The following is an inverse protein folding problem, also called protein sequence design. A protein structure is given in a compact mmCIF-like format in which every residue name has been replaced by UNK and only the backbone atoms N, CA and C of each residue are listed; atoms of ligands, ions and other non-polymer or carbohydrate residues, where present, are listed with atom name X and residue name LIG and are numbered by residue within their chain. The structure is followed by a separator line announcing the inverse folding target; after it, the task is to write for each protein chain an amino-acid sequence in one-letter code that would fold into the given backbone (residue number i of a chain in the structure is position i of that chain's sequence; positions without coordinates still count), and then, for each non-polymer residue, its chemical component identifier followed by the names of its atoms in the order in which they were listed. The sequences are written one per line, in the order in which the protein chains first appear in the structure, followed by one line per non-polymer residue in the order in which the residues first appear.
data_IF_777845300874
#
_entry.id   IF_777845300874
#
_cell.length_a   1.000
_cell.length_b   1.000
_cell.length_c   1.000
_cell.angle_alpha   90.00
_cell.angle_beta   90.00
_cell.angle_gamma   90.00
#
_symmetry.space_group_name_H-M   'P 1'
#
loop_
_entity.id
_entity.type
_entity.pdbx_description
1 polymer ?
#
# COMPACT_ATOMS: atom_id res chain seq x y z
N UNK A 1 -41.49 30.39 34.96
CA UNK A 1 -41.89 30.59 33.22
C UNK A 1 -41.13 29.14 32.77
N UNK A 2 -42.18 28.93 31.79
CA UNK A 2 -42.44 27.68 31.22
C UNK A 2 -41.10 27.82 30.29
N UNK A 3 -40.61 26.37 29.93
CA UNK A 3 -39.61 26.17 28.82
C UNK A 3 -39.79 26.67 26.84
N UNK A 4 -41.05 27.08 26.90
CA UNK A 4 -41.76 27.65 25.83
C UNK A 4 -41.66 28.93 26.11
N UNK A 5 -42.50 29.65 27.10
CA UNK A 5 -42.36 30.94 26.73
C UNK A 5 -40.16 31.41 26.55
N UNK A 6 -39.20 30.51 27.48
CA UNK A 6 -38.18 31.40 27.29
C UNK A 6 -37.78 31.36 25.54
N UNK A 7 -38.08 30.06 25.04
CA UNK A 7 -37.87 29.30 23.60
C UNK A 7 -38.51 30.69 22.66
N UNK A 8 -39.70 30.65 22.84
CA UNK A 8 -40.65 32.00 22.01
C UNK A 8 -39.99 33.67 21.70
N UNK A 9 -39.56 34.06 23.54
CA UNK A 9 -39.10 35.27 23.49
C UNK A 9 -37.31 35.56 23.15
N UNK A 10 -37.03 33.87 23.11
CA UNK A 10 -35.24 34.12 22.02
C UNK A 10 -35.42 34.32 20.38
N UNK A 11 -36.19 33.44 20.42
CA UNK A 11 -36.59 33.46 18.71
C UNK A 11 -36.96 34.65 18.23
N UNK A 12 -37.34 35.88 19.20
CA UNK A 12 -38.22 37.19 18.14
C UNK A 12 -37.04 38.05 18.83
N UNK A 13 -35.79 37.99 19.16
CA UNK A 13 -34.61 38.30 19.00
C UNK A 13 -34.06 38.26 17.97
N UNK A 14 -33.90 37.53 17.06
CA UNK A 14 -33.21 36.64 15.94
C UNK A 14 -33.09 38.13 15.00
N UNK A 15 -32.79 38.71 14.73
CA UNK A 15 -32.46 39.82 13.42
C UNK A 15 -32.85 38.62 12.39
N UNK A 16 -34.13 39.21 11.79
CA UNK A 16 -33.75 38.76 9.88
C UNK A 16 -33.10 39.45 9.11
N UNK A 17 -32.30 38.27 8.00
CA UNK A 17 -31.54 38.98 7.26
C UNK A 17 -32.19 40.27 6.18
N UNK A 18 -31.97 41.86 6.17
CA UNK A 18 -32.76 42.75 5.70
C UNK A 18 -32.00 42.89 4.30
N UNK A 19 -31.19 42.46 3.27
CA UNK A 19 -30.65 42.63 2.32
C UNK A 19 -30.52 41.31 1.76
N UNK A 20 -30.49 41.65 0.43
CA UNK A 20 -30.51 40.58 -0.80
C UNK A 20 -29.01 39.69 -0.22
N UNK A 21 -27.80 40.41 -0.13
CA UNK A 21 -26.19 40.07 0.65
C UNK A 21 -26.36 39.71 2.24
N UNK A 22 -27.08 39.87 2.94
CA UNK A 22 -27.13 39.17 4.76
C UNK A 22 -28.05 37.80 4.04
N UNK A 23 -28.98 37.51 3.22
CA UNK A 23 -29.56 36.52 2.74
C UNK A 23 -28.81 35.89 2.42
N UNK A 24 -28.06 35.85 1.53
CA UNK A 24 -26.95 35.17 0.33
C UNK A 24 -25.91 34.75 1.90
N UNK A 25 -25.01 35.60 2.48
CA UNK A 25 -24.30 35.34 3.82
C UNK A 25 -24.86 34.29 4.78
N UNK A 26 -26.14 34.43 4.99
CA UNK A 26 -26.98 33.15 5.60
C UNK A 26 -27.12 32.17 5.19
N UNK A 27 -27.01 31.94 3.70
CA UNK A 27 -27.30 31.24 3.52
C UNK A 27 -25.95 30.15 2.63
N UNK A 28 -25.47 30.68 2.65
CA UNK A 28 -23.62 30.32 2.39
C UNK A 28 -23.20 29.38 3.87
N UNK A 29 -23.22 30.39 4.86
CA UNK A 29 -22.88 29.66 6.53
C UNK A 29 -24.15 29.05 6.81
N UNK A 30 -25.33 28.78 6.35
CA UNK A 30 -25.96 27.42 6.86
C UNK A 30 -25.62 26.37 6.08
N UNK A 31 -25.39 26.38 4.68
CA UNK A 31 -24.63 25.36 3.95
C UNK A 31 -23.69 24.57 4.43
N UNK A 32 -22.16 25.97 4.85
CA UNK A 32 -21.18 25.77 5.60
C UNK A 32 -21.36 24.56 6.54
N UNK A 33 -22.47 24.62 7.32
CA UNK A 33 -22.44 24.21 8.84
C UNK A 33 -23.42 22.83 8.75
N UNK A 34 -24.19 22.56 7.74
CA UNK A 34 -25.06 21.62 7.19
C UNK A 34 -23.54 20.70 6.56
N UNK A 35 -23.20 21.05 5.23
CA UNK A 35 -22.21 20.44 4.46
C UNK A 35 -21.09 20.03 5.55
N UNK A 36 -20.55 20.58 7.01
CA UNK A 36 -20.10 20.46 7.89
C UNK A 36 -20.39 19.29 8.32
N UNK A 37 -21.45 19.56 8.96
CA UNK A 37 -22.13 18.36 10.07
C UNK A 37 -22.17 16.76 8.75
N UNK A 38 -22.54 17.05 7.95
CA UNK A 38 -22.58 15.76 7.08
C UNK A 38 -21.18 15.02 6.78
N UNK A 39 -20.27 16.55 6.49
CA UNK A 39 -18.69 15.42 6.13
C UNK A 39 -18.00 15.37 6.87
N UNK A 40 -18.33 15.70 8.51
CA UNK A 40 -16.84 15.91 9.33
C UNK A 40 -16.99 14.08 9.89
N UNK A 41 -17.93 13.24 10.40
CA UNK A 41 -17.92 12.09 10.32
C UNK A 41 -17.33 11.61 9.68
N UNK A 42 -17.39 11.80 8.32
CA UNK A 42 -16.29 10.61 7.18
C UNK A 42 -15.29 11.40 7.19
N UNK A 43 -14.98 12.42 7.46
CA UNK A 43 -13.44 13.45 7.20
C UNK A 43 -12.48 12.62 8.72
N UNK A 44 -13.49 12.79 9.31
CA UNK A 44 -12.87 11.67 10.64
C UNK A 44 -12.42 10.27 10.89
N UNK A 45 -13.43 9.43 10.34
CA UNK A 45 -13.43 8.28 9.82
C UNK A 45 -12.29 7.91 9.35
N UNK A 46 -11.81 9.10 8.30
CA UNK A 46 -10.85 8.83 6.84
C UNK A 46 -9.35 9.33 7.63
N UNK A 47 -9.29 10.24 8.61
CA UNK A 47 -8.22 10.59 9.29
C UNK A 47 -7.64 9.66 10.26
N UNK A 48 -9.12 8.69 11.28
CA UNK A 48 -8.60 7.75 11.98
C UNK A 48 -8.20 6.91 11.28
N UNK A 49 -8.46 6.49 9.92
CA UNK A 49 -7.97 4.86 9.38
C UNK A 49 -6.31 5.89 8.84
N UNK A 50 -6.03 6.86 8.34
CA UNK A 50 -4.77 7.15 7.96
C UNK A 50 -3.88 7.03 9.66
N UNK A 51 -4.58 7.67 10.98
CA UNK A 51 -3.62 7.76 12.26
C UNK A 51 -3.31 6.37 12.54
N UNK A 52 -3.94 5.26 12.48
CA UNK A 52 -3.73 3.77 12.50
C UNK A 52 -2.58 3.48 11.73
N UNK A 53 -2.51 3.51 10.75
CA UNK A 53 -1.45 2.95 10.06
C UNK A 53 0.11 3.13 10.21
N UNK A 54 0.01 4.10 11.80
CA UNK A 54 1.63 4.07 12.27
C UNK A 54 2.17 4.88 11.47
N UNK A 55 3.68 4.56 12.00
CA UNK A 55 4.48 5.43 11.21
C UNK A 55 4.88 4.81 9.50
N UNK A 56 5.42 5.69 8.85
CA UNK A 56 5.56 5.36 7.25
C UNK A 56 6.32 6.43 6.70
N UNK A 57 6.30 6.11 5.41
CA UNK A 57 6.82 7.53 4.60
C UNK A 57 7.03 9.08 4.59
N UNK A 58 5.23 9.11 5.34
CA UNK A 58 4.77 10.85 5.82
C UNK A 58 4.39 10.76 7.26
N UNK A 59 4.42 11.79 8.12
CA UNK A 59 4.02 12.09 9.10
C UNK A 59 2.92 11.72 9.81
N UNK A 60 2.87 10.82 10.08
CA UNK A 60 1.59 10.40 11.21
C UNK A 60 1.13 10.97 11.68
N UNK A 61 0.31 12.13 11.04
CA UNK A 61 -0.36 13.73 11.76
C UNK A 61 -1.25 14.11 10.59
N UNK A 62 -2.12 15.06 11.48
CA UNK A 62 -2.81 15.80 10.60
C UNK A 62 -1.90 16.23 8.74
N UNK A 63 -1.23 16.86 9.10
CA UNK A 63 -0.88 17.63 8.25
C UNK A 63 -0.07 16.23 7.20
N UNK A 64 0.30 15.28 7.71
CA UNK A 64 0.60 14.36 6.80
C UNK A 64 -0.33 13.73 5.78
N UNK A 65 -1.72 13.42 6.71
CA UNK A 65 -2.96 13.27 6.51
C UNK A 65 -3.11 13.94 4.89
N UNK A 66 -2.87 15.35 5.23
CA UNK A 66 -3.58 16.20 4.30
C UNK A 66 -3.04 16.66 3.56
N UNK A 67 -1.86 16.38 3.29
CA UNK A 67 -0.82 15.97 2.10
C UNK A 67 -1.06 15.04 1.05
N UNK A 68 -1.52 13.56 1.81
CA UNK A 68 -1.57 12.17 1.18
C UNK A 68 -2.99 12.72 0.67
N UNK A 69 -4.13 12.93 1.46
CA UNK A 69 -4.92 13.59 0.54
C UNK A 69 -5.05 14.41 -0.70
N UNK A 70 -4.54 15.52 -0.54
CA UNK A 70 -4.73 17.29 -1.33
C UNK A 70 -3.79 16.89 -2.18
N UNK A 71 -2.50 16.20 -2.04
CA UNK A 71 -1.45 16.24 -3.07
C UNK A 71 -1.03 14.76 -3.56
N UNK A 72 -1.16 13.67 -2.53
CA UNK A 72 -0.68 12.82 -3.17
C UNK A 72 -1.97 11.85 -3.88
N UNK A 73 -2.72 11.71 -3.84
CA UNK A 73 -3.66 11.06 -3.86
C UNK A 73 -4.43 11.07 -5.57
N UNK A 74 -4.26 12.35 -5.87
CA UNK A 74 -4.56 12.49 -7.04
C UNK A 74 -3.89 11.67 -8.28
N UNK A 75 -2.30 11.14 -7.67
CA UNK A 75 -1.85 10.09 -8.61
C UNK A 75 -1.66 8.59 -8.86
N UNK A 76 -2.92 8.13 -7.60
CA UNK A 76 -2.71 6.98 -7.32
C UNK A 76 -3.41 6.63 -8.08
N UNK A 77 -3.11 5.23 -8.57
CA UNK A 77 -3.89 4.29 -9.37
C UNK A 77 -4.57 3.18 -9.02
N UNK A 78 -5.77 2.57 -9.69
CA UNK A 78 -6.75 1.26 -9.53
C UNK A 78 -5.31 0.39 -8.75
N UNK A 79 -5.51 -1.21 -8.22
CA UNK A 79 -4.18 -1.52 -7.39
C UNK A 79 -4.70 -3.25 -8.13
N UNK A 80 -5.96 -3.36 -8.38
CA UNK A 80 -5.93 -5.07 -8.91
C UNK A 80 -6.01 -5.25 -10.24
N UNK A 81 -6.15 -4.36 -11.26
CA UNK A 81 -5.61 -4.47 -12.80
C UNK A 81 -4.85 -5.26 -12.80
N UNK A 82 -4.43 -6.74 -14.15
CA UNK A 82 -3.89 -7.19 -14.40
C UNK A 82 -3.20 -6.95 -15.66
N UNK A 83 -4.07 -5.76 -16.87
CA UNK A 83 -3.89 -5.81 -17.55
C UNK A 83 -2.32 -4.87 -18.27
N UNK A 84 -1.38 -4.03 -17.07
CA UNK A 84 -0.51 -3.88 -17.25
C UNK A 84 0.52 -4.94 -17.72
N UNK A 85 0.40 -6.22 -17.11
CA UNK A 85 1.15 -7.50 -17.05
C UNK A 85 0.89 -7.99 -18.68
N UNK A 86 -0.52 -7.96 -19.17
CA UNK A 86 -0.31 -8.49 -20.46
C UNK A 86 -0.07 -8.02 -21.01
N UNK A 87 0.40 -6.60 -21.09
CA UNK A 87 1.03 -5.78 -22.39
C UNK A 87 2.37 -5.78 -22.23
N UNK A 88 3.22 -6.06 -21.16
CA UNK A 88 4.33 -6.24 -20.92
C UNK A 88 4.69 -7.79 -21.18
N UNK A 89 3.83 -8.66 -21.17
CA UNK A 89 4.58 -10.11 -21.36
C UNK A 89 4.46 -9.95 -22.69
N UNK A 90 3.61 -9.39 -23.37
CA UNK A 90 3.11 -9.35 -24.97
C UNK A 90 4.22 -8.11 -26.00
N UNK A 91 4.69 -7.39 -24.68
CA UNK A 91 5.86 -6.63 -25.67
C UNK A 91 7.27 -7.27 -26.04
N UNK A 92 7.43 -8.58 -25.00
CA UNK A 92 8.39 -9.08 -24.41
C UNK A 92 9.78 -7.77 -23.79
N UNK A 93 9.10 -6.70 -22.98
CA UNK A 93 9.83 -5.50 -22.60
C UNK A 93 9.54 -6.33 -21.01
N UNK A 94 9.30 -6.98 -20.65
CA UNK A 94 9.36 -7.87 -19.34
C UNK A 94 10.93 -8.46 -19.18
N UNK A 95 11.91 -7.37 -18.06
CA UNK A 95 13.44 -8.38 -17.22
C UNK A 95 12.29 -9.48 -16.70
N UNK A 96 12.56 -10.64 -17.03
CA UNK A 96 11.64 -11.70 -16.53
C UNK A 96 11.68 -12.85 -17.54
N UNK A 97 11.74 -14.02 -17.38
CA UNK A 97 11.42 -15.69 -17.74
C UNK A 97 10.29 -15.37 -19.18
N UNK A 98 9.85 -14.16 -19.50
CA UNK A 98 8.52 -14.23 -20.60
C UNK A 98 7.57 -14.59 -19.37
N UNK A 99 6.32 -15.70 -20.30
CA UNK A 99 5.16 -16.02 -19.68
C UNK A 99 5.20 -16.97 -18.32
N UNK A 100 6.92 -17.55 -18.02
CA UNK A 100 6.46 -18.58 -16.93
C UNK A 100 6.97 -17.87 -15.93
N UNK A 101 7.57 -17.08 -15.53
CA UNK A 101 7.95 -15.96 -13.85
C UNK A 101 9.15 -17.18 -13.63
N UNK A 102 8.82 -16.76 -12.30
CA UNK A 102 9.90 -17.74 -11.57
C UNK A 102 8.52 -18.25 -10.43
N UNK A 103 7.96 -17.67 -10.24
CA UNK A 103 6.78 -18.82 -8.98
C UNK A 103 6.92 -20.35 -9.41
N UNK A 104 7.00 -21.23 -8.60
CA UNK A 104 6.44 -22.91 -8.72
C UNK A 104 5.90 -23.07 -7.89
N UNK A 105 5.04 -22.09 -7.49
CA UNK A 105 3.52 -22.47 -6.66
C UNK A 105 2.31 -23.23 -7.88
N UNK A 106 1.54 -24.50 -7.26
CA UNK A 106 0.80 -25.30 -8.30
C UNK A 106 -0.73 -24.50 -8.38
N UNK A 107 -1.11 -23.98 -9.39
CA UNK A 107 -2.64 -23.19 -9.19
C UNK A 107 -3.72 -23.53 -7.82
N UNK A 108 -3.49 -25.04 -7.67
CA UNK A 108 -4.41 -25.23 -5.94
C UNK A 108 -3.22 -24.55 -5.17
N UNK A 109 -2.09 -24.26 -4.85
CA UNK A 109 -1.65 -23.64 -3.77
C UNK A 109 -2.01 -22.64 -3.91
N UNK A 110 -2.08 -21.29 -5.67
CA UNK A 110 -2.78 -20.16 -5.05
C UNK A 110 -3.83 -19.89 -4.79
N UNK A 111 -4.63 -21.23 -5.60
CA UNK A 111 -6.28 -20.80 -5.10
C UNK A 111 -6.48 -21.00 -3.50
N UNK A 112 -5.79 -21.13 -2.75
CA UNK A 112 -6.02 -21.67 -1.47
C UNK A 112 -6.45 -20.96 -0.66
N UNK A 113 -6.59 -19.33 -1.26
CA UNK A 113 -6.74 -17.88 -0.62
C UNK A 113 -7.93 -17.45 -0.97
N UNK A 114 -8.32 -18.23 -2.33
CA UNK A 114 -9.73 -17.30 -2.82
C UNK A 114 -10.96 -17.60 -1.92
N UNK A 115 -11.02 -18.13 -1.61
CA UNK A 115 -12.59 -18.66 -0.67
C UNK A 115 -12.83 -17.36 0.24
N UNK A 116 -11.77 -16.85 1.49
CA UNK A 116 -11.95 -15.86 1.92
C UNK A 116 -12.05 -14.62 2.02
N UNK A 117 -11.88 -14.38 0.17
CA UNK A 117 -11.96 -13.06 -0.14
C UNK A 117 -10.50 -12.02 0.34
N UNK A 118 -10.38 -11.13 -0.53
CA UNK A 118 -9.58 -10.11 -0.26
C UNK A 118 -9.12 -9.45 1.11
N UNK A 119 -7.80 -9.36 1.64
CA UNK A 119 -8.12 -8.01 2.82
C UNK A 119 -8.93 -6.98 2.75
N UNK A 120 -9.64 -6.15 2.71
CA UNK A 120 -9.31 -4.26 2.68
C UNK A 120 -7.80 -3.77 2.99
N UNK A 121 -7.23 -3.42 2.05
CA UNK A 121 -6.28 -2.15 2.14
C UNK A 121 -6.78 -0.75 2.11
N UNK A 122 -5.91 -0.05 2.67
CA UNK A 122 -6.35 1.57 3.32
C UNK A 122 -6.34 2.24 1.98
N UNK A 123 -7.52 3.22 1.90
CA UNK A 123 -8.08 4.33 0.88
C UNK A 123 -6.77 5.00 0.62
N UNK A 124 -5.58 5.13 1.33
CA UNK A 124 -4.75 6.47 1.11
C UNK A 124 -3.46 5.51 0.25
N UNK A 125 -3.05 6.73 -0.86
CA UNK A 125 -1.84 6.15 -1.51
C UNK A 125 -0.90 5.69 -0.61
N UNK A 126 -0.62 6.39 0.56
CA UNK A 126 1.06 6.21 1.37
C UNK A 126 0.33 6.73 2.88
N UNK A 127 0.60 5.64 3.48
CA UNK A 127 1.38 4.72 3.82
C UNK A 127 0.49 3.37 3.33
N UNK A 128 0.70 2.74 2.17
CA UNK A 128 0.15 1.58 2.00
C UNK A 128 -0.35 0.35 3.00
N UNK A 129 -1.53 0.04 3.73
CA UNK A 129 -1.87 -0.86 4.56
C UNK A 129 -2.83 -1.61 4.71
N UNK A 130 -2.79 -2.88 5.07
CA UNK A 130 -3.80 -4.15 5.23
C UNK A 130 -4.47 -3.55 6.70
N UNK A 131 -5.87 -3.65 6.29
CA UNK A 131 -6.69 -3.51 7.59
C UNK A 131 -7.79 -4.64 7.90
N UNK A 132 -7.58 -5.66 7.48
CA UNK A 132 -8.25 -6.86 8.10
C UNK A 132 -7.91 -7.95 7.57
N UNK A 133 -8.16 -9.01 8.22
CA UNK A 133 -7.18 -10.44 7.89
C UNK A 133 -5.79 -10.12 8.33
N UNK A 134 -5.60 -9.05 9.40
CA UNK A 134 -4.53 -9.30 9.86
C UNK A 134 -3.83 -10.37 10.74
N UNK A 135 -3.07 -11.56 10.53
CA UNK A 135 -2.80 -12.18 11.08
C UNK A 135 -2.67 -12.01 12.86
N UNK A 136 -2.47 -13.27 13.44
CA UNK A 136 -2.38 -13.65 14.90
C UNK A 136 -0.90 -13.07 15.24
N UNK A 137 -0.12 -13.00 16.25
CA UNK A 137 0.43 -12.86 17.04
C UNK A 137 2.05 -14.18 16.60
N UNK A 138 1.25 -15.05 16.92
CA UNK A 138 2.29 -16.20 16.65
C UNK A 138 2.53 -16.34 15.55
N UNK A 139 1.81 -16.65 14.08
CA UNK A 139 1.78 -16.61 12.89
C UNK A 139 2.91 -15.16 12.63
N UNK A 140 2.62 -14.04 12.89
CA UNK A 140 3.40 -12.80 12.57
C UNK A 140 4.87 -13.14 13.00
N UNK A 141 5.13 -13.53 14.44
CA UNK A 141 6.62 -14.20 14.87
C UNK A 141 6.88 -15.27 13.60
N UNK A 142 6.24 -16.09 13.20
CA UNK A 142 7.16 -17.37 13.00
C UNK A 142 7.63 -16.65 11.74
N UNK A 143 6.49 -16.29 10.91
CA UNK A 143 6.85 -15.01 9.37
C UNK A 143 7.60 -14.67 9.70
N UNK A 144 8.11 -13.61 10.37
CA UNK A 144 9.35 -12.95 10.45
C UNK A 144 10.68 -13.48 10.72
N UNK A 145 10.43 -14.40 11.70
CA UNK A 145 11.21 -15.40 11.60
C UNK A 145 12.03 -16.01 10.76
N UNK A 146 11.03 -16.98 9.97
CA UNK A 146 10.86 -17.12 8.67
C UNK A 146 11.81 -16.36 7.61
N UNK A 147 11.71 -15.11 7.47
CA UNK A 147 11.84 -14.38 6.41
C UNK A 147 13.22 -14.15 6.98
N UNK A 148 13.13 -13.71 8.19
CA UNK A 148 15.24 -13.37 8.91
C UNK A 148 16.05 -14.50 8.40
N UNK A 149 15.23 -15.74 8.65
CA UNK A 149 16.37 -16.37 8.12
C UNK A 149 16.26 -17.08 7.52
N UNK A 150 15.89 -16.80 6.53
CA UNK A 150 15.62 -17.18 4.72
C UNK A 150 16.95 -15.45 3.92
N UNK A 151 16.74 -15.10 4.74
CA UNK A 151 17.66 -13.50 3.82
C UNK A 151 19.22 -13.91 4.52
N UNK A 152 19.02 -14.61 6.05
CA UNK A 152 20.43 -14.78 6.53
C UNK A 152 20.49 -16.34 5.51
N UNK A 153 20.03 -17.04 5.55
CA UNK A 153 20.68 -18.30 4.17
C UNK A 153 21.12 -17.80 2.56
N UNK A 154 20.46 -16.80 2.31
CA UNK A 154 20.53 -16.71 1.07
C UNK A 154 21.51 -15.43 1.13
N UNK A 155 22.64 -14.81 1.93
CA UNK A 155 23.45 -13.38 1.92
C UNK A 155 24.24 -13.73 0.95
N UNK A 156 24.19 -14.60 0.05
CA UNK A 156 25.41 -14.48 -1.08
C UNK A 156 24.49 -13.99 -2.30
N UNK A 157 23.01 -13.67 -1.82
CA UNK A 157 22.40 -13.34 -2.80
C UNK A 157 21.48 -11.61 -2.75
N UNK A 158 21.64 -11.70 -0.98
CA UNK A 158 20.91 -10.74 -0.40
C UNK A 158 21.53 -9.99 0.72
N UNK A 159 21.15 -9.27 1.49
CA UNK A 159 21.56 -8.32 2.64
C UNK A 159 20.41 -7.52 3.12
N UNK A 160 20.32 -7.39 4.45
CA UNK A 160 19.66 -6.71 5.22
C UNK A 160 19.83 -5.10 5.16
N UNK A 161 18.88 -4.58 5.22
CA UNK A 161 19.03 -2.89 5.23
C UNK A 161 17.49 -2.68 5.84
N UNK A 162 18.05 -1.46 6.11
CA UNK A 162 16.64 -0.47 6.41
C UNK A 162 16.08 0.06 5.01
N UNK A 163 14.34 0.18 4.55
CA UNK A 163 13.97 -0.09 3.64
C UNK A 163 14.21 1.45 3.23
N UNK A 164 14.06 1.59 2.11
CA UNK A 164 14.06 3.10 1.30
C UNK A 164 12.36 3.48 1.56
N UNK A 165 11.21 2.90 1.57
CA UNK A 165 9.86 3.15 1.40
C UNK A 165 9.28 3.13 2.66
N UNK A 166 9.97 1.93 3.73
CA UNK A 166 9.10 1.45 4.89
C UNK A 166 10.35 2.26 5.62
N UNK A 167 10.94 2.71 6.39
CA UNK A 167 11.93 3.99 7.14
C UNK A 167 11.83 3.06 8.16
N UNK A 168 11.46 2.21 8.87
CA UNK A 168 10.89 1.76 10.22
C UNK A 168 10.78 0.15 10.14
N UNK A 169 11.62 -0.51 8.78
CA UNK A 169 11.61 -2.25 8.90
C UNK A 169 12.65 -2.67 8.40
N UNK A 170 13.85 -3.65 8.23
CA UNK A 170 14.25 -4.28 7.43
C UNK A 170 13.94 -4.70 6.54
N UNK A 171 14.58 -4.56 5.18
CA UNK A 171 14.37 -5.22 4.01
C UNK A 171 15.55 -6.05 3.33
N UNK A 172 15.25 -6.71 2.29
CA UNK A 172 16.00 -7.40 1.15
C UNK A 172 16.48 -6.84 0.62
N UNK A 173 17.51 -6.46 0.46
CA UNK A 173 18.79 -5.82 -0.71
C UNK A 173 19.43 -6.75 -1.33
N UNK A 174 19.57 -6.36 -2.68
CA UNK A 174 20.68 -6.80 -3.76
C UNK A 174 22.53 -7.10 -2.63
N UNK A 175 22.98 -8.33 -2.76
CA UNK A 175 23.76 -8.26 -2.27
C UNK A 175 24.97 -6.90 -3.10
N UNK A 176 25.91 -6.47 -2.04
CA UNK A 176 27.03 -5.60 -2.69
C UNK A 176 27.85 -5.97 -4.06
N UNK A 177 28.17 -7.10 -4.55
CA UNK A 177 28.52 -7.58 -5.00
C UNK A 177 28.02 -8.29 -6.52
N UNK A 178 26.62 -8.55 -6.46
CA UNK A 178 25.87 -8.27 -7.67
C UNK A 178 26.16 -6.98 -8.25
N UNK A 179 25.67 -7.41 -10.05
CA UNK A 179 25.20 -6.35 -10.76
C UNK A 179 24.04 -6.11 -10.45
N UNK A 180 23.99 -3.89 -10.59
CA UNK A 180 22.29 -3.75 -10.42
C UNK A 180 21.99 -3.84 -11.54
N UNK A 181 20.53 -4.74 -11.79
CA UNK A 181 19.94 -4.62 -13.02
C UNK A 181 19.04 -3.01 -13.65
N UNK A 182 18.69 -3.00 -14.08
CA UNK A 182 17.76 -1.73 -14.43
C UNK A 182 16.45 -1.28 -13.68
N UNK A 183 16.05 -2.28 -13.33
CA UNK A 183 15.11 -2.62 -12.05
C UNK A 183 15.61 -2.54 -11.02
N UNK A 184 16.31 -3.10 -10.40
CA UNK A 184 16.79 -3.17 -9.38
C UNK A 184 17.66 -1.18 -8.96
N UNK A 185 17.95 -0.88 -10.20
CA UNK A 185 17.67 0.51 -9.72
C UNK A 185 16.86 1.25 -9.48
N UNK A 186 15.71 1.84 -10.52
CA UNK A 186 14.63 2.03 -9.56
C UNK A 186 14.12 2.09 -8.49
N UNK A 187 14.84 0.42 -7.37
CA UNK A 187 14.33 0.47 -6.01
C UNK A 187 15.63 0.34 -5.79
N UNK A 188 16.56 1.04 -6.17
CA UNK A 188 17.47 1.33 -5.21
C UNK A 188 18.45 -0.23 -4.50
N UNK A 189 18.14 -0.62 -5.32
CA UNK A 189 18.50 -2.42 -4.91
C UNK A 189 17.48 -3.02 -3.98
N UNK A 190 16.45 -2.68 -3.69
CA UNK A 190 15.35 -3.23 -2.44
C UNK A 190 14.89 -4.02 -3.30
N UNK A 191 14.48 -5.46 -3.00
CA UNK A 191 13.67 -6.12 -3.51
C UNK A 191 12.17 -6.59 -2.74
N UNK A 192 12.37 -6.76 -1.09
CA UNK A 192 10.98 -7.03 -0.47
C UNK A 192 10.96 -6.84 0.63
N UNK A 193 10.22 -6.20 1.52
CA UNK A 193 10.22 -5.45 2.74
C UNK A 193 9.32 -6.08 3.65
N UNK A 194 9.14 -6.47 5.01
CA UNK A 194 7.53 -6.41 5.86
C UNK A 194 7.54 -5.76 6.60
N UNK A 195 6.10 -5.13 6.86
CA UNK A 195 5.45 -4.30 7.77
C UNK A 195 5.63 -5.01 8.88
N UNK A 196 6.72 -5.45 9.43
CA UNK A 196 7.15 -5.63 10.89
C UNK A 196 6.15 -5.04 12.16
N UNK A 197 5.90 -4.14 12.10
CA UNK A 197 5.29 -3.39 13.30
C UNK A 197 3.93 -3.00 13.01
N UNK A 198 3.14 -3.40 11.75
CA UNK A 198 1.86 -2.99 11.38
C UNK A 198 0.94 -4.25 11.23
N UNK A 199 0.46 -4.83 9.99
CA UNK A 199 0.22 -5.52 9.63
C UNK A 199 1.15 -6.76 8.77
N UNK A 200 2.22 -6.94 8.58
CA UNK A 200 2.50 -7.87 8.22
C UNK A 200 2.49 -8.58 6.93
N UNK A 201 1.95 -7.53 6.10
CA UNK A 201 1.71 -7.91 4.49
C UNK A 201 3.20 -7.10 4.20
N UNK A 202 3.93 -7.49 2.60
CA UNK A 202 5.36 -7.61 2.50
C UNK A 202 4.74 -6.57 1.17
N UNK A 203 5.89 -5.69 0.87
CA UNK A 203 6.25 -5.34 -0.69
C UNK A 203 7.34 -5.74 -1.32
N UNK A 204 7.05 -6.63 -2.36
CA UNK A 204 8.23 -6.87 -3.14
C UNK A 204 8.36 -6.79 -4.69
N UNK A 205 9.15 -6.80 -5.42
CA UNK A 205 9.67 -6.54 -7.03
C UNK A 205 9.32 -8.06 -7.62
N UNK A 206 8.14 -7.54 -8.62
CA UNK A 206 7.94 -9.58 -8.59
C UNK A 206 8.37 -9.61 -10.74
N UNK A 207 8.32 -10.76 -11.59
CA UNK A 207 8.47 -10.88 -12.66
C UNK A 207 6.72 -10.32 -12.73
N UNK A 208 6.32 -9.94 -14.37
CA UNK A 208 5.23 -9.47 -14.59
C UNK A 208 3.87 -10.48 -14.88
N UNK A 209 4.66 -12.09 -15.23
CA UNK A 209 4.05 -12.81 -14.88
C UNK A 209 3.58 -13.69 -13.89
N UNK A 210 4.45 -13.62 -12.77
CA UNK A 210 3.91 -13.92 -11.32
C UNK A 210 3.52 -12.68 -10.92
N UNK A 211 3.50 -11.07 -11.30
CA UNK A 211 2.39 -10.09 -10.83
C UNK A 211 1.37 -10.43 -11.38
N UNK A 212 1.24 -10.92 -12.42
CA UNK A 212 -0.43 -11.46 -12.81
C UNK A 212 -1.18 -12.84 -12.00
N UNK A 213 -0.26 -13.67 -11.76
CA UNK A 213 -0.72 -14.87 -11.07
C UNK A 213 -1.23 -14.14 -9.35
N UNK A 214 -0.24 -14.09 -9.04
CA UNK A 214 -0.29 -13.39 -7.65
C UNK A 214 -1.74 -12.70 -7.35
N UNK A 215 -1.82 -11.55 -8.48
CA UNK A 215 -2.88 -10.69 -8.58
C UNK A 215 -4.13 -11.67 -8.79
N UNK A 216 -4.33 -12.22 -9.72
CA UNK A 216 -5.48 -13.38 -9.97
C UNK A 216 -5.98 -14.07 -9.20
N UNK A 217 -4.88 -14.37 -8.57
CA UNK A 217 -5.14 -15.57 -7.61
C UNK A 217 -5.52 -15.37 -5.85
N UNK A 218 -5.55 -13.71 -5.86
CA UNK A 218 -6.01 -13.59 -4.27
C UNK A 218 -4.96 -13.05 -3.39
N UNK A 219 -3.71 -13.18 -3.54
CA UNK A 219 -2.72 -12.71 -2.83
C UNK A 219 -1.89 -11.67 -2.70
N UNK A 220 -2.53 -10.74 -3.19
CA UNK A 220 -1.96 -9.33 -3.49
C UNK A 220 -2.73 -8.82 -4.27
N UNK A 221 -2.23 -7.19 -4.79
CA UNK A 221 -2.21 -6.16 -5.26
C UNK A 221 -0.93 -5.03 -5.67
N UNK A 222 -0.95 -4.35 -6.33
CA UNK A 222 -0.15 -3.29 -7.03
C UNK A 222 -0.39 -2.11 -5.57
N UNK A 223 0.98 -1.60 -5.68
CA UNK A 223 1.04 -0.22 -5.03
C UNK A 223 0.39 1.05 -6.12
N UNK A 224 -0.42 1.74 -5.23
CA UNK A 224 -1.04 2.72 -6.02
C UNK A 224 -0.11 3.92 -6.64
N UNK A 225 1.13 3.90 -6.48
CA UNK A 225 2.04 4.61 -7.33
C UNK A 225 2.73 3.78 -8.48
N UNK A 226 2.89 2.65 -8.21
CA UNK A 226 3.26 1.40 -9.03
C UNK A 226 2.81 1.66 -11.10
N UNK A 227 3.95 2.12 -11.38
CA UNK A 227 4.10 2.24 -13.35
C UNK A 227 3.52 3.58 -13.35
N UNK A 228 3.56 4.76 -12.25
CA UNK A 228 3.35 6.22 -12.68
C UNK A 228 4.71 7.03 -12.30
N UNK A 229 4.51 8.16 -13.21
CA UNK A 229 5.69 9.05 -12.98
C UNK A 229 5.61 9.83 -11.43
N UNK A 230 4.22 9.29 -10.34
CA UNK A 230 4.09 10.13 -9.31
C UNK A 230 5.33 10.86 -8.44
N UNK A 231 5.99 9.61 -7.99
CA UNK A 231 7.38 9.65 -7.00
C UNK A 231 8.40 10.71 -7.96
N UNK A 232 8.49 10.78 -8.98
CA UNK A 232 9.30 11.74 -9.46
C UNK A 232 8.80 12.95 -9.65
N UNK A 233 7.34 13.39 -10.19
CA UNK A 233 7.40 14.24 -10.03
C UNK A 233 6.36 15.34 -8.60
N UNK A 234 6.28 14.32 -7.91
CA UNK A 234 6.45 14.65 -6.47
C UNK A 234 7.42 15.40 -5.57
N UNK A 235 8.74 14.27 -5.69
CA UNK A 235 9.83 14.50 -5.11
C UNK A 235 11.27 15.52 -6.35
N UNK A 236 10.43 16.20 -6.98
CA UNK A 236 11.20 17.21 -7.74
C UNK A 236 12.14 16.31 -8.70
N UNK A 237 12.07 15.33 -9.24
CA UNK A 237 13.07 14.36 -9.88
C UNK A 237 14.09 13.61 -8.95
N UNK A 238 14.20 13.79 -7.71
CA UNK A 238 15.10 13.39 -6.64
C UNK A 238 14.80 11.83 -6.27
N UNK A 239 13.45 11.33 -6.36
CA UNK A 239 13.40 9.97 -6.14
C UNK A 239 12.59 9.49 -7.61
N UNK A 240 13.30 8.11 -7.76
CA UNK A 240 13.00 7.60 -8.71
C UNK A 240 11.42 6.85 -8.74
N UNK A 241 10.95 6.23 -9.96
CA UNK A 241 9.70 5.39 -10.45
C UNK A 241 9.61 4.58 -9.81
N UNK A 242 7.98 4.10 -8.89
CA UNK A 242 8.02 2.68 -8.43
C UNK A 242 7.50 2.06 -9.81
N UNK A 243 8.18 1.15 -9.70
CA UNK A 243 7.90 -0.17 -10.99
C UNK A 243 6.85 -0.55 -10.71
N UNK A 244 5.95 -0.89 -12.37
CA UNK A 244 4.76 -1.48 -12.19
C UNK A 244 4.93 -3.14 -11.41
N UNK A 245 5.88 -3.19 -10.94
CA UNK A 245 6.15 -4.92 -10.88
C UNK A 245 6.19 -4.81 -9.31
N UNK A 246 6.24 -3.73 -8.48
CA UNK A 246 6.23 -2.92 -7.20
C UNK A 246 4.69 -3.72 -6.46
N UNK A 247 4.69 -4.85 -5.91
CA UNK A 247 3.30 -4.91 -5.24
C UNK A 247 3.61 -5.44 -4.35
N UNK A 248 2.24 -5.18 -3.26
CA UNK A 248 1.71 -5.37 -2.00
C UNK A 248 1.41 -6.84 -1.79
N UNK A 249 1.81 -8.28 -1.27
CA UNK A 249 1.37 -8.94 -0.89
C UNK A 249 0.87 -9.11 0.52
N UNK A 250 -0.74 -9.64 0.61
CA UNK A 250 -1.27 -9.64 1.64
C UNK A 250 -0.76 -10.58 2.86
N UNK A 251 -0.58 -10.39 4.46
CA UNK A 251 0.19 -10.91 5.05
C UNK A 251 -0.68 -12.46 5.54
N UNK A 252 0.16 -13.63 5.33
CA UNK A 252 0.09 -14.79 5.56
C UNK A 252 -0.78 -14.77 7.11
N UNK A 253 -2.06 -15.70 7.17
CA UNK A 253 -2.84 -16.01 7.87
C UNK A 253 -2.78 -17.40 8.59
N UNK A 254 -2.01 -18.30 8.25
CA UNK A 254 -1.97 -19.54 8.82
C UNK A 254 -0.06 -19.98 8.16
N UNK A 255 0.47 -20.88 8.94
CA UNK A 255 1.80 -21.87 8.68
C UNK A 255 1.63 -21.96 6.84
N UNK A 256 0.46 -22.82 6.14
CA UNK A 256 -0.03 -22.56 5.00
C UNK A 256 0.69 -21.41 4.20
N UNK A 257 0.18 -20.46 4.45
CA UNK A 257 0.07 -19.27 4.19
C UNK A 257 1.22 -18.35 4.15
N UNK A 258 2.51 -18.70 5.49
CA UNK A 258 3.54 -18.93 5.61
C UNK A 258 4.32 -19.33 4.59
N UNK A 259 4.50 -20.77 3.60
CA UNK A 259 5.13 -21.15 2.60
C UNK A 259 4.94 -20.90 1.49
N UNK A 260 3.65 -19.99 1.27
CA UNK A 260 2.93 -19.75 -0.18
C UNK A 260 3.94 -18.25 -0.52
N UNK A 261 4.00 -17.43 0.49
CA UNK A 261 4.55 -16.12 0.79
C UNK A 261 5.79 -15.96 0.53
N UNK A 262 6.69 -17.34 1.64
CA UNK A 262 8.36 -17.49 1.15
C UNK A 262 8.69 -17.76 -0.07
N UNK A 263 7.23 -18.53 -0.17
CA UNK A 263 7.86 -18.81 -2.17
C UNK A 263 7.76 -17.38 -3.17
N UNK A 264 6.65 -16.77 -2.84
CA UNK A 264 6.85 -15.41 -3.46
C UNK A 264 7.50 -14.68 -3.31
N UNK A 265 8.38 -14.33 -2.10
CA UNK A 265 9.63 -13.67 -2.08
C UNK A 265 10.81 -14.41 -2.34
N UNK A 266 10.79 -15.80 -2.18
CA UNK A 266 11.66 -16.02 -3.11
C UNK A 266 11.68 -16.04 -4.81
N UNK A 267 10.54 -16.44 -5.41
CA UNK A 267 10.62 -15.85 -6.77
C UNK A 267 10.84 -14.22 -6.93
N UNK A 268 10.58 -13.32 -6.28
CA UNK A 268 11.13 -11.78 -6.01
C UNK A 268 12.68 -11.86 -6.12
N UNK A 269 13.36 -12.41 -5.42
CA UNK A 269 14.93 -12.64 -5.39
C UNK A 269 15.13 -13.05 -6.61
N UNK A 270 14.96 -14.71 -7.18
CA UNK A 270 15.73 -15.32 -8.07
C UNK A 270 15.17 -13.92 -9.50
N UNK A 271 13.95 -13.15 -9.40
CA UNK A 271 13.61 -12.21 -10.25
C UNK A 271 14.77 -11.51 -10.69
N UNK A 272 14.87 -10.58 -8.92
CA UNK A 272 15.54 -9.11 -8.70
C UNK A 272 17.27 -9.64 -9.14
N UNK A 273 17.72 -10.85 -8.51
CA UNK A 273 19.07 -10.93 -8.77
C UNK A 273 19.45 -12.21 -10.55
N UNK A 274 18.21 -11.87 -11.25
CA UNK A 274 18.67 -13.23 -12.42
C UNK A 274 19.08 -14.75 -11.77
N UNK A 275 19.06 -15.16 -10.68
CA UNK A 275 19.73 -16.40 -10.05
C UNK A 275 19.08 -17.32 -9.78
N UNK A 276 19.33 -18.52 -10.11
CA UNK A 276 18.35 -19.75 -9.60
C UNK A 276 18.81 -20.40 -8.26
N UNK A 277 19.73 -20.24 -7.56
CA UNK A 277 20.75 -20.96 -6.82
C UNK A 277 20.12 -20.48 -5.25
N UNK A 278 18.75 -19.77 -5.17
CA UNK A 278 18.12 -19.21 -4.10
C UNK A 278 17.90 -20.45 -2.72
N UNK A 279 17.63 -20.60 -1.64
CA UNK A 279 18.42 -21.87 -0.85
C UNK A 279 16.73 -21.91 0.45
#
# INVERSE_FOLDING_TARGET
MSLESVIADTLKKIPLPRSQQDRFHVALGTAAVVGGLLLLPSVYRDYRIFKNYGNGGVPNNLLGWMTVRALFQPFGREMLSTEVYVQRIDATDGHGKGHDGYLTLSEEQLASRKGDGRPEVGPHVVPQRQLTQIPDEDIMERFHSRFTSFGLRNHHLVKFQQSNLESHSDALFLANHLPITDLATCMQGEIAHVHTDHDYSVHAVMAPADCKKIIEAGWGQRHAFSGTSAMTFLSLGTIPNIPSEYLLIYAPRTEAEIEVVMEIISASIKFMTGREDVR
#
